data_IF_349960316936
#
_entry.id   IF_349960316936
#
_cell.length_a   1.000
_cell.length_b   1.000
_cell.length_c   1.000
_cell.angle_alpha   90.00
_cell.angle_beta   90.00
_cell.angle_gamma   90.00
#
_symmetry.space_group_name_H-M   'P 1'
#
loop_
_entity.id
_entity.type
_entity.pdbx_description
1 polymer ?
#
# COMPACT_ATOMS: atom_id res chain seq x y z
N UNK A 1 72.15 19.68 42.90
CA UNK A 1 70.61 21.04 43.68
C UNK A 1 69.68 20.92 43.67
N UNK A 2 68.82 19.87 44.19
CA UNK A 2 67.79 19.90 44.91
C UNK A 2 66.51 20.10 44.15
N UNK A 3 65.68 19.14 44.12
CA UNK A 3 64.40 18.98 44.35
C UNK A 3 63.48 20.03 44.72
N UNK A 4 62.21 19.80 44.46
CA UNK A 4 60.68 20.04 45.03
C UNK A 4 59.49 19.37 44.00
N UNK A 5 59.33 18.33 44.07
CA UNK A 5 58.41 17.40 43.81
C UNK A 5 57.04 18.03 44.55
N UNK A 6 55.96 18.46 43.68
CA UNK A 6 54.78 18.89 44.35
C UNK A 6 53.57 17.81 43.85
N UNK A 7 52.88 17.12 44.69
CA UNK A 7 52.03 16.07 44.61
C UNK A 7 50.82 17.03 44.70
N UNK A 8 50.38 17.00 43.24
CA UNK A 8 48.67 17.08 42.91
C UNK A 8 47.62 15.64 43.63
N UNK A 9 47.15 15.74 44.65
CA UNK A 9 46.04 14.93 44.81
C UNK A 9 45.21 14.83 44.19
N UNK A 10 44.99 14.26 43.09
CA UNK A 10 43.59 13.90 42.17
C UNK A 10 42.27 13.45 43.42
N UNK A 11 41.19 14.45 43.84
CA UNK A 11 40.58 13.42 44.42
C UNK A 11 39.44 13.03 43.22
N UNK A 12 39.25 11.96 43.95
CA UNK A 12 38.34 10.76 42.68
C UNK A 12 36.38 11.48 42.80
N UNK A 13 36.36 11.70 41.99
CA UNK A 13 34.18 11.63 42.10
C UNK A 13 34.15 10.39 42.93
N UNK A 14 32.92 11.64 43.43
CA UNK A 14 31.74 9.95 44.56
C UNK A 14 31.61 8.87 43.41
N UNK A 15 31.34 7.60 43.82
CA UNK A 15 30.90 6.67 42.75
C UNK A 15 29.25 6.12 42.76
N UNK A 16 29.00 7.42 43.41
CA UNK A 16 27.36 6.83 43.83
C UNK A 16 26.13 8.02 42.58
N UNK A 17 26.73 8.83 41.51
CA UNK A 17 25.82 9.24 40.98
C UNK A 17 25.76 8.88 39.36
N UNK A 18 26.08 7.59 39.25
CA UNK A 18 26.31 6.83 37.77
C UNK A 18 24.58 5.62 37.66
N UNK A 19 24.09 5.37 38.58
CA UNK A 19 23.11 4.67 39.24
C UNK A 19 22.02 4.90 38.96
N UNK A 20 21.30 5.68 38.68
CA UNK A 20 19.90 6.09 39.23
C UNK A 20 18.75 6.07 37.43
N UNK A 21 19.87 6.35 36.42
CA UNK A 21 19.30 6.76 35.16
C UNK A 21 18.81 5.73 34.40
N UNK A 22 19.32 4.07 34.77
CA UNK A 22 19.16 3.39 33.98
C UNK A 22 17.81 2.26 34.38
N UNK A 23 16.68 2.62 34.88
CA UNK A 23 15.60 1.88 35.34
C UNK A 23 14.06 2.23 35.42
N UNK A 24 14.21 3.68 35.10
CA UNK A 24 12.65 3.82 35.00
C UNK A 24 12.21 3.25 33.73
N UNK A 25 10.90 2.08 34.00
CA UNK A 25 10.22 1.48 32.83
C UNK A 25 9.39 3.05 32.34
N UNK A 26 9.61 3.34 31.14
CA UNK A 26 8.78 4.00 30.39
C UNK A 26 7.42 3.49 30.48
N UNK A 27 6.65 4.05 31.12
CA UNK A 27 4.91 4.42 31.33
C UNK A 27 4.45 4.40 30.12
N UNK A 28 3.88 3.34 29.68
CA UNK A 28 3.44 3.22 28.53
C UNK A 28 2.35 4.27 28.53
N UNK A 29 2.46 5.60 27.76
CA UNK A 29 1.20 6.30 27.54
C UNK A 29 0.44 5.45 27.43
N UNK A 30 -0.91 6.00 27.89
CA UNK A 30 -2.18 4.95 27.77
C UNK A 30 -2.79 5.69 26.19
N UNK A 31 -2.42 5.26 25.23
CA UNK A 31 -3.03 5.71 24.25
C UNK A 31 -4.68 5.50 24.22
N UNK A 32 -5.52 6.16 23.06
CA UNK A 32 -7.04 6.10 23.14
C UNK A 32 -6.75 4.61 22.62
N UNK A 33 -8.12 3.97 22.66
CA UNK A 33 -8.67 2.92 22.35
C UNK A 33 -8.75 3.46 20.80
N UNK A 34 -9.30 4.59 20.59
CA UNK A 34 -9.16 5.21 18.63
C UNK A 34 -8.12 5.48 18.50
N UNK A 35 -7.47 5.52 18.66
CA UNK A 35 -5.19 5.78 18.10
C UNK A 35 -5.21 4.07 17.81
N UNK A 36 -5.17 3.25 18.69
CA UNK A 36 -4.83 1.69 18.54
C UNK A 36 -5.85 1.39 17.43
N UNK A 37 -6.75 1.19 17.81
CA UNK A 37 -7.52 0.69 16.51
C UNK A 37 -7.61 0.86 15.13
N UNK A 38 -7.40 3.06 15.35
CA UNK A 38 -6.58 3.38 13.62
C UNK A 38 -5.08 3.31 13.44
N UNK A 39 -4.30 2.64 14.48
CA UNK A 39 -3.49 1.48 14.10
C UNK A 39 -3.73 0.60 13.42
N UNK A 40 -4.24 -0.58 14.15
CA UNK A 40 -4.88 -1.70 13.59
C UNK A 40 -5.64 -1.74 12.23
N UNK A 41 -6.48 -1.07 11.53
CA UNK A 41 -7.34 -0.58 10.73
C UNK A 41 -6.44 -0.34 9.62
N UNK A 42 -5.34 0.61 9.83
CA UNK A 42 -4.88 1.61 8.61
C UNK A 42 -5.57 2.03 7.80
N UNK A 43 -6.25 3.43 8.00
CA UNK A 43 -7.70 3.49 7.80
C UNK A 43 -6.81 3.98 5.86
N UNK A 44 -5.94 4.91 5.99
CA UNK A 44 -4.77 5.45 4.59
C UNK A 44 -4.96 4.37 3.55
N UNK A 45 -4.47 2.97 4.18
CA UNK A 45 -4.18 2.07 3.05
C UNK A 45 -5.73 1.30 2.83
N UNK A 46 -6.23 1.51 3.40
CA UNK A 46 -8.36 0.94 3.50
C UNK A 46 -8.76 2.04 2.29
N UNK A 47 -8.60 2.92 2.40
CA UNK A 47 -9.04 4.17 1.90
C UNK A 47 -8.76 4.09 0.11
N UNK A 48 -7.63 3.49 -0.04
CA UNK A 48 -6.98 3.08 -1.15
C UNK A 48 -7.56 2.34 -1.76
N UNK A 49 -7.64 1.33 -1.28
CA UNK A 49 -7.87 -0.30 -1.63
C UNK A 49 -9.63 -0.07 -2.33
N UNK A 50 -10.67 0.70 -1.04
CA UNK A 50 -11.82 1.14 -1.47
C UNK A 50 -11.86 2.04 -2.78
N UNK A 51 -11.25 2.81 -2.50
CA UNK A 51 -11.33 4.00 -4.46
C UNK A 51 -10.80 2.68 -5.48
N UNK A 52 -10.15 2.10 -5.39
CA UNK A 52 -9.45 1.08 -6.53
C UNK A 52 -10.84 0.16 -6.46
N UNK A 53 -11.82 -0.45 -5.46
CA UNK A 53 -12.45 -1.25 -5.80
C UNK A 53 -13.84 -0.69 -6.40
N UNK A 54 -14.00 1.16 -5.76
CA UNK A 54 -15.29 2.26 -7.09
C UNK A 54 -14.87 2.35 -7.67
N UNK A 55 -13.25 2.39 -8.50
CA UNK A 55 -13.24 2.91 -9.48
C UNK A 55 -13.55 1.35 -10.38
N UNK A 56 -13.01 0.50 -10.00
CA UNK A 56 -13.06 -1.02 -11.12
C UNK A 56 -15.13 -1.15 -11.08
N UNK A 57 -15.77 -0.94 -9.82
CA UNK A 57 -17.37 -1.00 -10.12
C UNK A 57 -17.76 -0.19 -11.10
N UNK A 58 -17.50 1.33 -11.27
CA UNK A 58 -17.55 2.60 -11.83
C UNK A 58 -17.63 1.94 -13.47
N UNK A 59 -16.40 1.82 -13.67
CA UNK A 59 -15.94 1.30 -15.05
C UNK A 59 -16.25 0.45 -15.65
N UNK A 60 -16.54 -0.51 -14.54
CA UNK A 60 -17.51 -1.76 -15.19
C UNK A 60 -19.01 -1.47 -15.69
N UNK A 61 -19.14 -0.79 -14.67
CA UNK A 61 -20.88 -0.21 -15.10
C UNK A 61 -21.22 0.70 -16.23
N UNK A 62 -20.25 1.01 -16.47
CA UNK A 62 -20.34 1.84 -18.25
C UNK A 62 -21.62 2.75 -17.79
N UNK A 63 -22.79 2.63 -18.98
CA UNK A 63 -24.03 3.19 -18.81
C UNK A 63 -24.74 2.44 -18.24
N UNK A 64 -24.62 1.28 -17.23
CA UNK A 64 -25.69 1.08 -16.43
C UNK A 64 -25.76 1.80 -14.89
N UNK A 65 -26.89 1.97 -14.85
CA UNK A 65 -27.01 2.19 -13.69
C UNK A 65 -26.36 1.14 -12.17
N UNK A 66 -25.89 2.04 -11.31
CA UNK A 66 -25.03 1.35 -10.02
C UNK A 66 -26.30 1.04 -9.04
N UNK A 67 -25.98 -0.04 -8.63
CA UNK A 67 -27.44 -0.59 -7.52
C UNK A 67 -26.17 -0.12 -6.48
N UNK A 68 -26.35 1.12 -5.44
CA UNK A 68 -25.57 2.27 -4.58
C UNK A 68 -25.76 1.07 -3.49
N UNK A 69 -26.78 0.23 -2.78
CA UNK A 69 -26.51 -0.48 -2.29
C UNK A 69 -25.83 -2.09 -1.91
N UNK A 70 -25.80 -2.40 -3.49
CA UNK A 70 -24.45 -3.38 -3.27
C UNK A 70 -22.84 -2.50 -3.56
N UNK A 71 -23.08 -1.43 -3.89
CA UNK A 71 -21.85 -0.53 -3.97
C UNK A 71 -21.22 -0.42 -2.63
N UNK A 72 -22.52 0.34 -1.75
CA UNK A 72 -21.91 0.34 -0.41
C UNK A 72 -21.58 -1.01 0.38
N UNK A 73 -22.46 -2.09 0.24
CA UNK A 73 -21.96 -3.67 0.96
C UNK A 73 -20.52 -3.77 0.75
N UNK A 74 -20.18 -3.59 -0.77
CA UNK A 74 -18.79 -4.46 -1.18
C UNK A 74 -17.92 -3.81 -0.73
N UNK A 75 -18.20 -2.60 -0.65
CA UNK A 75 -16.87 -1.67 -0.23
C UNK A 75 -16.66 -1.69 1.38
N UNK A 76 -18.00 -1.69 2.36
CA UNK A 76 -18.13 -2.26 3.55
C UNK A 76 -17.03 -3.95 3.78
N UNK A 77 -17.86 -4.36 2.96
CA UNK A 77 -16.96 -5.92 3.25
C UNK A 77 -15.46 -5.71 2.86
N UNK A 78 -15.19 -5.40 1.86
CA UNK A 78 -14.00 -5.19 1.19
C UNK A 78 -13.15 -4.14 2.80
N UNK A 79 -13.59 -3.20 3.11
CA UNK A 79 -13.37 -2.53 4.27
C UNK A 79 -12.63 -3.41 5.55
N UNK A 80 -13.45 -4.50 5.93
CA UNK A 80 -13.36 -5.13 6.78
C UNK A 80 -12.48 -6.53 7.12
N UNK A 81 -12.41 -6.78 5.53
CA UNK A 81 -11.86 -7.92 5.06
C UNK A 81 -9.99 -7.05 4.82
N UNK A 82 -9.90 -6.01 4.57
CA UNK A 82 -8.81 -5.41 5.00
C UNK A 82 -8.02 -4.83 5.97
N UNK A 83 -9.34 -4.72 6.60
CA UNK A 83 -9.06 -4.65 8.32
C UNK A 83 -8.67 -5.72 9.12
N UNK A 84 -9.42 -6.45 8.54
CA UNK A 84 -8.43 -8.14 8.85
C UNK A 84 -7.10 -8.37 8.64
N UNK A 85 -7.06 -8.25 7.18
CA UNK A 85 -5.69 -8.96 6.63
C UNK A 85 -4.58 -7.65 7.32
N UNK A 86 -4.57 -6.41 7.84
CA UNK A 86 -3.99 -5.81 8.24
C UNK A 86 -3.62 -6.23 9.79
N UNK A 87 -4.55 -6.60 10.74
CA UNK A 87 -4.20 -7.09 11.80
C UNK A 87 -3.53 -8.56 11.85
N UNK A 88 -4.00 -9.01 10.66
CA UNK A 88 -3.29 -10.85 10.39
C UNK A 88 -1.94 -10.17 10.07
N UNK A 89 -1.09 -9.59 9.48
CA UNK A 89 -0.07 -8.43 9.30
C UNK A 89 0.87 -8.37 10.03
N UNK A 90 0.19 -7.39 11.51
CA UNK A 90 0.47 -6.94 12.68
C UNK A 90 0.78 -8.02 13.38
N UNK A 91 0.07 -9.70 13.60
CA UNK A 91 0.43 -10.50 14.44
C UNK A 91 1.74 -11.48 13.59
N UNK A 92 1.70 -11.13 12.63
CA UNK A 92 2.97 -12.02 11.81
C UNK A 92 4.27 -11.09 12.19
N UNK A 93 4.43 -9.70 11.90
CA UNK A 93 5.43 -8.95 11.92
C UNK A 93 5.82 -8.47 13.47
N UNK A 94 4.72 -8.82 14.16
CA UNK A 94 5.09 -8.24 15.63
C UNK A 94 6.50 -8.16 16.47
N UNK A 95 7.12 -9.27 16.06
CA UNK A 95 8.69 -9.40 16.27
C UNK A 95 9.40 -8.03 15.49
N UNK A 96 9.60 -8.42 14.29
CA UNK A 96 10.44 -7.41 13.30
C UNK A 96 9.64 -5.68 13.94
N UNK A 97 8.35 -5.94 13.91
CA UNK A 97 7.70 -4.38 14.06
C UNK A 97 8.80 -3.68 15.17
N UNK A 98 8.77 -4.21 16.30
CA UNK A 98 9.47 -4.03 17.63
C UNK A 98 10.82 -3.27 17.37
N UNK A 99 11.52 -4.06 16.66
CA UNK A 99 13.07 -3.42 16.01
C UNK A 99 13.13 -2.20 14.56
N UNK A 100 11.80 -1.72 14.76
CA UNK A 100 11.74 -0.70 13.95
C UNK A 100 11.22 0.89 14.72
N UNK A 101 11.85 1.92 14.71
CA UNK A 101 11.25 3.08 15.08
C UNK A 101 9.84 3.12 14.94
N UNK A 102 9.92 3.27 13.85
CA UNK A 102 8.28 3.62 12.83
C UNK A 102 7.39 2.41 13.28
N UNK A 103 7.33 1.39 13.99
CA UNK A 103 5.93 0.51 13.92
C UNK A 103 6.12 -0.41 15.33
N UNK A 104 7.54 0.14 16.17
CA UNK A 104 7.19 -0.42 17.72
C UNK A 104 6.80 0.34 18.57
N UNK A 105 5.56 1.03 17.75
CA UNK A 105 4.44 1.80 18.68
C UNK A 105 2.45 1.17 18.36
N UNK A 106 3.00 0.05 17.64
CA UNK A 106 2.22 -0.44 17.26
C UNK A 106 1.00 -1.63 18.37
N UNK A 107 -0.25 -1.57 18.41
CA UNK A 107 -0.91 -2.22 19.38
C UNK A 107 -0.02 -3.51 20.06
N UNK A 108 0.25 -4.31 18.91
CA UNK A 108 0.57 -5.43 18.67
C UNK A 108 2.19 -5.46 18.90
N UNK A 109 3.10 -4.62 18.45
CA UNK A 109 4.49 -4.65 18.58
C UNK A 109 4.51 -4.29 20.06
N UNK A 110 3.58 -3.08 20.47
CA UNK A 110 3.93 -2.74 22.01
C UNK A 110 3.22 -3.55 23.11
N UNK A 111 2.43 -4.79 22.65
CA UNK A 111 1.48 -5.49 23.64
C UNK A 111 0.45 -5.22 24.21
N UNK A 112 0.01 -4.34 23.66
CA UNK A 112 -1.26 -3.64 24.19
C UNK A 112 -2.38 -4.30 23.85
N UNK A 113 -2.31 -4.99 22.71
CA UNK A 113 -3.42 -5.99 22.45
C UNK A 113 -2.84 -7.55 22.53
N UNK A 114 -3.55 -8.77 23.36
CA UNK A 114 -3.47 -9.79 23.14
C UNK A 114 -3.28 -10.61 21.66
N UNK A 115 -2.41 -11.55 21.19
CA UNK A 115 -2.44 -12.47 20.22
C UNK A 115 -3.77 -13.14 20.03
N UNK A 116 -4.76 -13.88 21.11
CA UNK A 116 -5.57 -14.46 20.77
C UNK A 116 -6.58 -13.41 20.69
N UNK A 117 -6.82 -12.07 21.54
CA UNK A 117 -8.01 -11.14 20.69
C UNK A 117 -7.43 -10.54 19.10
N UNK A 118 -6.19 -10.55 18.85
CA UNK A 118 -5.91 -9.76 17.76
C UNK A 118 -6.38 -11.12 16.72
N UNK A 119 -6.56 -12.29 17.05
CA UNK A 119 -7.05 -13.86 16.00
C UNK A 119 -8.47 -13.86 15.78
N UNK A 120 -9.26 -13.44 16.57
CA UNK A 120 -10.74 -13.37 16.98
C UNK A 120 -11.04 -12.22 16.26
N UNK A 121 -10.27 -11.22 16.16
CA UNK A 121 -10.51 -10.15 15.38
C UNK A 121 -10.27 -10.31 13.86
N UNK A 122 -9.33 -10.79 13.50
CA UNK A 122 -9.32 -11.51 12.04
C UNK A 122 -9.94 -12.82 11.41
N UNK A 123 -10.04 -13.53 12.50
CA UNK A 123 -11.51 -14.45 11.64
C UNK A 123 -12.83 -13.88 11.81
N UNK A 124 -13.05 -13.27 12.76
CA UNK A 124 -14.77 -12.15 12.79
C UNK A 124 -14.53 -11.13 11.06
N UNK A 125 -13.39 -10.74 11.39
CA UNK A 125 -13.55 -10.00 10.03
C UNK A 125 -13.51 -10.30 8.82
N UNK A 126 -12.31 -11.17 8.26
CA UNK A 126 -12.56 -12.27 7.71
C UNK A 126 -13.65 -12.85 7.43
N UNK A 127 -14.38 -13.49 7.83
CA UNK A 127 -15.47 -14.30 7.65
C UNK A 127 -16.59 -13.29 7.48
N UNK A 128 -17.03 -12.32 8.40
CA UNK A 128 -18.04 -11.37 7.80
C UNK A 128 -17.55 -10.20 6.73
N UNK A 129 -16.47 -10.13 6.40
CA UNK A 129 -16.15 -9.05 5.01
C UNK A 129 -16.15 -10.04 4.10
N UNK A 130 -15.77 -11.50 3.97
CA UNK A 130 -16.08 -12.33 2.78
C UNK A 130 -17.77 -12.27 2.70
N UNK A 131 -18.74 -12.59 3.87
CA UNK A 131 -19.87 -12.78 3.76
C UNK A 131 -20.64 -11.40 3.09
N UNK A 132 -20.32 -10.53 3.45
CA UNK A 132 -21.00 -8.89 3.21
C UNK A 132 -20.30 -8.81 1.47
N UNK A 133 -19.19 -9.11 1.00
CA UNK A 133 -18.84 -8.95 -0.58
C UNK A 133 -19.39 -9.95 -0.88
N UNK A 134 -19.95 -11.16 -0.82
CA UNK A 134 -20.69 -12.09 -1.27
C UNK A 134 -22.11 -11.96 -1.42
N UNK A 135 -22.65 -11.59 -0.29
CA UNK A 135 -24.39 -10.92 -0.25
C UNK A 135 -24.52 -9.80 -1.25
N UNK A 136 -23.47 -8.76 -1.14
CA UNK A 136 -23.41 -7.54 -1.60
C UNK A 136 -23.32 -7.41 -3.37
N UNK A 137 -22.28 -8.09 -3.47
CA UNK A 137 -21.73 -8.52 -4.57
C UNK A 137 -22.45 -10.12 -5.41
N UNK A 138 -21.05 -10.56 -4.99
CA UNK A 138 -21.38 -12.14 -5.70
C UNK A 138 -20.51 -12.66 -5.09
N UNK A 139 -19.90 -14.35 -5.02
CA UNK A 139 -18.88 -15.17 -4.93
C UNK A 139 -17.97 -14.84 -5.64
N UNK A 140 -18.21 -14.89 -6.85
CA UNK A 140 -16.66 -14.64 -7.63
C UNK A 140 -15.66 -13.17 -6.92
N UNK A 141 -16.34 -12.04 -6.40
CA UNK A 141 -16.01 -11.08 -5.83
C UNK A 141 -15.31 -11.30 -4.31
N UNK A 142 -16.45 -12.41 -3.52
CA UNK A 142 -15.71 -13.08 -2.28
C UNK A 142 -14.84 -13.67 -2.36
N UNK A 143 -14.42 -14.20 -3.48
CA UNK A 143 -13.24 -14.94 -3.67
C UNK A 143 -12.17 -14.43 -4.19
N UNK A 144 -12.38 -12.92 -4.81
CA UNK A 144 -11.40 -12.14 -5.37
C UNK A 144 -10.86 -11.57 -3.68
N UNK A 145 -11.40 -11.36 -2.81
CA UNK A 145 -10.99 -10.28 -1.67
C UNK A 145 -10.63 -11.36 -0.66
N UNK A 146 -10.75 -13.19 -0.91
CA UNK A 146 -10.37 -13.68 -0.20
C UNK A 146 -8.78 -14.12 -0.79
N UNK A 147 -8.98 -14.25 -2.17
CA UNK A 147 -7.37 -14.17 -2.89
C UNK A 147 -6.71 -12.98 -2.63
N UNK A 148 -6.72 -11.57 -2.56
CA UNK A 148 -5.96 -10.55 -1.79
C UNK A 148 -5.78 -10.55 -0.34
N UNK A 149 -6.63 -11.14 0.47
CA UNK A 149 -6.06 -11.74 1.77
C UNK A 149 -4.79 -13.11 1.68
N UNK A 150 -5.09 -13.97 1.06
CA UNK A 150 -4.48 -14.86 1.39
C UNK A 150 -3.30 -14.80 0.93
N UNK A 151 -2.81 -13.93 -0.27
CA UNK A 151 -1.62 -13.15 -1.00
C UNK A 151 -0.69 -12.12 -0.28
N UNK A 152 -1.82 -11.58 0.24
CA UNK A 152 -1.01 -10.12 0.98
C UNK A 152 -0.77 -11.12 2.43
N UNK A 153 -1.04 -11.85 3.50
CA UNK A 153 -1.29 -12.13 4.82
C UNK A 153 -0.38 -13.71 4.86
N UNK A 154 -0.79 -14.49 3.69
CA UNK A 154 -0.07 -15.71 4.03
C UNK A 154 1.43 -15.88 2.76
N UNK A 155 1.73 -15.31 1.54
CA UNK A 155 2.49 -15.22 0.74
C UNK A 155 3.72 -13.78 1.17
N UNK A 156 2.80 -12.48 0.68
CA UNK A 156 3.56 -11.33 0.58
C UNK A 156 4.20 -11.11 1.89
N UNK A 157 3.37 -11.48 3.22
CA UNK A 157 3.81 -10.94 4.50
C UNK A 157 5.45 -11.71 4.84
N UNK A 158 5.17 -13.15 4.81
CA UNK A 158 6.59 -14.14 4.85
C UNK A 158 7.51 -13.74 4.12
N UNK A 159 7.50 -13.45 2.54
CA UNK A 159 8.45 -13.26 1.82
C UNK A 159 9.05 -11.94 2.18
N UNK A 160 8.51 -10.74 2.92
CA UNK A 160 9.85 -10.10 3.22
C UNK A 160 10.67 -10.89 4.31
N UNK A 161 10.70 -11.71 4.77
CA UNK A 161 12.14 -12.33 5.73
C UNK A 161 12.80 -13.32 4.23
N UNK A 162 12.23 -13.49 3.45
CA UNK A 162 13.12 -14.88 2.82
C UNK A 162 13.60 -14.27 1.11
N UNK A 163 12.96 -12.90 0.34
CA UNK A 163 13.18 -12.37 -0.60
C UNK A 163 12.99 -11.27 -0.90
N UNK A 164 13.99 -10.43 -1.87
CA UNK A 164 13.31 -9.07 -2.85
C UNK A 164 12.09 -9.09 -3.66
N UNK A 165 11.88 -10.11 -3.63
CA UNK A 165 10.55 -10.68 -4.94
C UNK A 165 9.16 -10.29 -3.93
N UNK A 166 9.52 -9.89 -2.70
CA UNK A 166 8.25 -9.50 -1.99
C UNK A 166 7.49 -8.42 -2.21
N UNK A 167 8.53 -7.48 -3.07
CA UNK A 167 7.39 -6.32 -3.40
C UNK A 167 7.18 -6.84 -4.78
N UNK A 168 7.62 -7.37 -5.64
CA UNK A 168 6.48 -7.80 -6.81
C UNK A 168 5.08 -8.54 -6.19
N UNK A 169 5.21 -9.68 -5.15
CA UNK A 169 3.57 -10.47 -5.27
C UNK A 169 3.08 -9.51 -4.17
N UNK A 170 3.81 -8.45 -3.44
CA UNK A 170 3.17 -7.26 -2.84
C UNK A 170 2.49 -6.44 -3.58
N UNK A 171 2.68 -6.20 -5.44
CA UNK A 171 2.32 -5.15 -5.97
C UNK A 171 1.37 -6.47 -6.53
N UNK A 172 1.01 -7.32 -6.75
CA UNK A 172 0.29 -8.34 -7.05
C UNK A 172 -1.22 -8.07 -6.19
N UNK A 173 -0.76 -8.70 -4.94
CA UNK A 173 -1.25 -8.30 -3.94
C UNK A 173 -2.46 -6.76 -3.42
N UNK A 174 -1.62 -5.83 -3.91
CA UNK A 174 -2.16 -4.37 -4.41
C UNK A 174 -3.10 -4.08 -5.25
N UNK A 175 -2.98 -5.05 -5.87
CA UNK A 175 -4.19 -4.76 -7.46
C UNK A 175 -5.09 -5.48 -7.52
N UNK A 176 -4.88 -6.17 -7.14
CA UNK A 176 -6.57 -7.71 -7.11
C UNK A 176 -7.26 -7.08 -6.49
N UNK A 177 -7.44 -5.91 -5.33
CA UNK A 177 -8.60 -4.94 -5.35
C UNK A 177 -9.35 -4.62 -6.32
N UNK A 178 -8.25 -4.71 -7.60
CA UNK A 178 -9.64 -4.31 -8.65
C UNK A 178 -10.48 -5.04 -9.22
N UNK A 179 -9.86 -6.34 -9.10
CA UNK A 179 -10.57 -8.07 -9.58
C UNK A 179 -11.97 -7.79 -8.56
N UNK A 180 -12.07 -7.33 -7.32
CA UNK A 180 -13.01 -7.45 -6.76
C UNK A 180 -14.41 -6.30 -7.07
N UNK A 181 -13.88 -5.40 -7.12
CA UNK A 181 -15.02 -4.28 -8.19
C UNK A 181 -15.36 -4.90 -9.35
N UNK A 182 -14.46 -5.29 -10.34
CA UNK A 182 -15.00 -5.76 -11.24
C UNK A 182 -15.78 -6.70 -11.71
N UNK A 183 -15.67 -7.83 -10.81
CA UNK A 183 -16.77 -9.40 -10.63
C UNK A 183 -17.17 -8.34 -9.89
N UNK A 184 -17.77 -7.81 -8.82
CA UNK A 184 -19.24 -7.19 -8.20
C UNK A 184 -20.18 -6.45 -9.02
N UNK A 185 -19.53 -6.21 -10.77
CA UNK A 185 -19.79 -5.39 -11.21
C UNK A 185 -20.26 -6.31 -12.59
N UNK A 186 -20.39 -7.57 -12.34
CA UNK A 186 -20.61 -8.68 -13.37
C UNK A 186 -19.90 -8.45 -14.61
N UNK A 187 -18.77 -8.04 -14.97
CA UNK A 187 -17.27 -7.32 -15.63
C UNK A 187 -17.14 -9.38 -16.30
N UNK A 188 -17.06 -9.98 -16.08
CA UNK A 188 -17.44 -11.70 -17.01
C UNK A 188 -18.47 -11.71 -17.81
N UNK A 189 -19.58 -11.19 -17.22
CA UNK A 189 -21.25 -11.28 -17.90
C UNK A 189 -20.92 -10.13 -19.43
N UNK A 190 -20.71 -9.16 -18.68
CA UNK A 190 -20.32 -8.01 -19.84
C UNK A 190 -19.42 -8.03 -21.21
N UNK A 191 -18.35 -9.21 -20.60
CA UNK A 191 -17.14 -9.18 -22.01
C UNK A 191 -17.48 -10.73 -22.13
N UNK A 192 -18.34 -11.72 -22.50
CA UNK A 192 -19.35 -12.77 -22.52
C UNK A 192 -20.02 -11.83 -23.37
N UNK A 193 -20.68 -11.03 -23.34
CA UNK A 193 -21.96 -10.24 -24.26
C UNK A 193 -21.06 -8.96 -25.11
N UNK A 194 -19.81 -9.29 -25.16
CA UNK A 194 -18.95 -8.64 -26.58
C UNK A 194 -18.59 -7.10 -25.71
N UNK A 195 -19.11 -6.86 -24.50
CA UNK A 195 -18.63 -5.60 -24.14
C UNK A 195 -17.14 -5.50 -23.27
N UNK A 196 -16.46 -5.32 -24.47
CA UNK A 196 -14.65 -5.38 -24.01
C UNK A 196 -14.42 -3.88 -23.67
N UNK A 197 -15.13 -3.09 -23.97
CA UNK A 197 -14.51 -1.12 -23.22
C UNK A 197 -14.39 -1.39 -22.05
N UNK A 198 -15.12 -2.03 -20.86
CA UNK A 198 -15.15 -1.77 -19.44
C UNK A 198 -14.15 -2.78 -18.99
N UNK A 199 -13.99 -4.35 -19.95
CA UNK A 199 -12.73 -4.81 -19.38
C UNK A 199 -11.39 -4.45 -19.30
N UNK A 200 -11.41 -3.93 -20.72
CA UNK A 200 -9.76 -3.20 -20.97
C UNK A 200 -9.47 -1.96 -19.82
N UNK A 201 -10.46 -0.78 -19.89
CA UNK A 201 -10.20 0.25 -18.75
C UNK A 201 -10.26 -0.35 -17.67
N UNK A 202 -10.29 -1.63 -17.09
CA UNK A 202 -9.83 -2.39 -15.58
C UNK A 202 -8.88 -2.42 -15.91
N UNK A 203 -8.55 -3.33 -16.69
CA UNK A 203 -7.73 -3.72 -16.90
C UNK A 203 -6.43 -3.41 -16.98
N UNK A 204 -6.38 -1.87 -17.60
CA UNK A 204 -5.58 -1.08 -18.04
C UNK A 204 -5.29 -0.56 -16.58
N UNK A 205 -6.17 -0.10 -15.96
CA UNK A 205 -6.05 0.40 -14.04
C UNK A 205 -5.52 -0.37 -13.33
N UNK A 206 -5.88 -2.01 -13.50
CA UNK A 206 -5.27 -2.87 -12.60
C UNK A 206 -3.76 -3.06 -13.05
N UNK A 207 -3.10 -3.22 -13.86
CA UNK A 207 -1.66 -3.19 -14.42
C UNK A 207 -0.97 -2.13 -14.34
N UNK A 208 -1.79 -0.63 -14.46
CA UNK A 208 -1.49 0.56 -14.10
C UNK A 208 -0.92 0.90 -12.34
N UNK A 209 -2.38 0.14 -11.42
CA UNK A 209 -1.63 -0.08 -10.12
C UNK A 209 -0.93 -1.27 -10.33
N UNK A 210 -0.54 -2.25 -10.67
CA UNK A 210 0.90 -3.06 -10.30
C UNK A 210 1.85 -2.25 -10.72
N UNK A 211 2.41 -1.68 -11.49
CA UNK A 211 3.30 -0.97 -12.30
C UNK A 211 3.41 0.33 -11.30
N UNK A 212 2.35 0.85 -10.87
CA UNK A 212 2.75 2.21 -9.79
C UNK A 212 3.39 2.07 -8.62
N UNK A 213 2.87 0.49 -8.18
CA UNK A 213 3.94 0.55 -6.78
C UNK A 213 5.38 -0.09 -6.61
N UNK A 214 5.99 -0.13 -7.69
CA UNK A 214 7.64 -0.41 -7.87
C UNK A 214 8.11 0.96 -7.64
N UNK A 215 7.61 1.99 -8.14
CA UNK A 215 8.74 3.58 -7.93
C UNK A 215 7.82 3.64 -6.21
N UNK A 216 7.16 3.60 -5.39
CA UNK A 216 6.92 4.12 -4.91
C UNK A 216 6.93 3.05 -3.28
N UNK A 217 7.26 2.06 -3.29
CA UNK A 217 7.48 1.18 -2.88
C UNK A 217 9.43 1.00 -2.80
N UNK A 218 10.18 0.93 -3.72
CA UNK A 218 11.53 1.17 -3.79
C UNK A 218 11.97 2.65 -2.87
N UNK A 219 10.98 3.97 -3.38
CA UNK A 219 11.33 5.13 -2.28
C UNK A 219 10.87 5.04 -0.91
N UNK A 220 10.03 3.71 -0.59
CA UNK A 220 10.17 3.87 0.92
C UNK A 220 10.86 2.51 1.01
N UNK A 221 11.62 1.63 0.50
CA UNK A 221 12.46 0.64 0.91
C UNK A 221 13.97 2.01 0.98
N UNK A 222 13.99 2.69 0.46
CA UNK A 222 15.15 3.45 0.49
C UNK A 222 14.66 4.55 1.76
N UNK A 223 14.02 5.25 1.89
CA UNK A 223 14.15 5.90 2.81
C UNK A 223 14.04 5.52 4.42
N UNK A 224 13.56 3.81 4.37
CA UNK A 224 13.72 3.08 5.52
C UNK A 224 14.72 2.01 5.57
N UNK A 225 15.69 2.56 4.79
CA UNK A 225 16.62 0.93 4.48
C UNK A 225 17.20 0.66 5.78
N UNK A 226 17.80 1.13 6.50
CA UNK A 226 18.37 1.20 7.88
C UNK A 226 17.19 0.05 9.17
N UNK A 227 16.17 0.80 9.23
CA UNK A 227 15.32 0.06 9.98
C UNK A 227 15.07 -1.72 9.52
N UNK A 228 14.86 -1.59 8.06
CA UNK A 228 14.66 -2.67 7.64
C UNK A 228 15.93 -4.11 7.61
N UNK A 229 16.83 -3.52 7.77
CA UNK A 229 18.19 -3.74 7.85
C UNK A 229 18.46 -4.20 9.35
N UNK A 230 18.13 -3.63 10.40
CA UNK A 230 17.92 -4.08 11.85
C UNK A 230 16.58 -5.08 11.78
N UNK A 231 15.90 -4.81 11.43
CA UNK A 231 14.57 -6.02 11.50
C UNK A 231 15.10 -7.19 10.46
N UNK A 232 15.95 -6.84 9.95
CA UNK A 232 16.22 -8.74 8.96
C UNK A 232 15.44 -8.60 7.99
N UNK A 233 14.86 -7.71 7.00
CA UNK A 233 14.24 -8.01 6.42
C UNK A 233 14.71 -7.73 5.07
N UNK A 234 14.29 -8.65 3.89
CA UNK A 234 15.24 -8.51 2.35
C UNK A 234 14.37 -7.76 1.68
N UNK A 235 14.14 -6.68 1.91
CA UNK A 235 14.41 -5.57 0.80
C UNK A 235 15.65 -5.49 0.26
N UNK A 236 14.84 -5.10 -1.23
CA UNK A 236 15.89 -4.74 -2.28
C UNK A 236 16.77 -4.11 -1.91
N UNK A 237 16.78 -2.70 -1.32
CA UNK A 237 17.57 -1.75 -0.70
C UNK A 237 18.10 -2.52 0.51
N UNK A 238 18.10 -3.43 0.99
CA UNK A 238 18.83 -4.39 1.84
C UNK A 238 20.06 -4.77 1.21
N UNK A 239 19.55 -5.81 -0.06
CA UNK A 239 20.30 -6.87 -0.48
C UNK A 239 21.44 -6.01 -1.25
N UNK A 240 20.79 -5.13 -1.74
CA UNK A 240 21.15 -4.06 -2.95
C UNK A 240 21.92 -2.35 -2.20
N UNK A 241 22.81 -1.79 -1.33
CA UNK A 241 23.20 -1.38 -0.81
C UNK A 241 23.42 -0.12 -1.61
N UNK A 242 23.75 -0.45 -2.49
CA UNK A 242 24.13 1.00 -3.92
C UNK A 242 23.18 1.54 -4.29
N UNK A 243 21.45 0.87 -4.18
CA UNK A 243 20.31 1.59 -5.09
C UNK A 243 20.19 1.44 -6.06
N UNK A 244 21.32 0.42 -7.16
CA UNK A 244 21.13 0.44 -8.53
C UNK A 244 20.15 -0.13 -9.43
N UNK A 245 19.75 -1.43 -8.51
CA UNK A 245 18.14 -2.38 -8.66
C UNK A 245 17.16 -1.91 -8.57
N UNK A 246 16.75 -1.16 -7.17
CA UNK A 246 15.86 -0.38 -6.82
C UNK A 246 15.72 0.78 -7.75
N UNK A 247 16.51 1.63 -8.43
CA UNK A 247 16.21 2.81 -9.13
C UNK A 247 16.13 2.21 -10.86
N UNK A 248 16.81 1.00 -11.03
CA UNK A 248 16.38 0.27 -12.01
C UNK A 248 14.81 -0.37 -12.57
N UNK A 249 14.96 -0.78 -11.23
CA UNK A 249 12.89 -1.57 -11.00
C UNK A 249 11.96 -0.22 -11.23
N UNK A 250 12.28 0.41 -10.08
CA UNK A 250 11.39 2.13 -10.24
C UNK A 250 11.76 2.31 -11.61
N UNK A 251 12.73 3.00 -12.63
CA UNK A 251 12.65 3.28 -13.49
C UNK A 251 11.67 2.73 -14.83
N UNK A 252 11.93 1.40 -14.85
CA UNK A 252 11.22 0.41 -15.79
C UNK A 252 9.99 0.23 -15.42
N UNK A 253 9.48 0.23 -14.09
CA UNK A 253 7.78 0.14 -14.05
C UNK A 253 7.15 1.61 -14.50
N UNK A 254 8.28 2.69 -14.01
CA UNK A 254 7.79 4.08 -14.44
C UNK A 254 8.04 4.26 -16.63
N UNK A 255 8.59 3.93 -16.78
CA UNK A 255 8.48 3.86 -18.46
C UNK A 255 7.57 2.67 -19.32
N UNK A 256 7.06 1.54 -18.46
CA UNK A 256 6.05 0.45 -18.76
C UNK A 256 4.67 1.14 -18.59
N UNK A 257 4.64 2.16 -17.67
CA UNK A 257 3.56 2.72 -16.98
C UNK A 257 3.15 4.03 -18.78
N UNK A 258 3.98 4.71 -19.04
CA UNK A 258 3.39 5.33 -20.09
C UNK A 258 2.24 4.65 -21.16
N UNK A 259 2.62 3.49 -21.92
CA UNK A 259 2.10 2.76 -22.91
C UNK A 259 0.26 2.17 -21.86
N UNK A 260 0.65 1.91 -20.81
CA UNK A 260 -0.62 1.11 -20.00
C UNK A 260 -1.54 2.24 -20.08
N UNK A 261 -0.91 3.77 -19.08
CA UNK A 261 -2.16 4.68 -18.83
C UNK A 261 -2.31 5.52 -20.31
N UNK A 262 -1.66 5.39 -21.14
CA UNK A 262 -2.52 5.50 -22.68
C UNK A 262 -3.54 4.49 -23.03
N UNK A 263 -3.11 3.57 -22.83
CA UNK A 263 -4.56 2.83 -23.33
C UNK A 263 -5.61 2.77 -22.32
N UNK A 264 -5.65 3.66 -21.03
CA UNK A 264 -6.88 4.07 -20.14
C UNK A 264 -7.63 4.72 -20.93
N UNK A 265 -7.00 5.36 -22.01
CA UNK A 265 -7.56 6.67 -23.05
C UNK A 265 -8.78 5.76 -24.12
N UNK A 266 -8.22 4.83 -24.38
CA UNK A 266 -9.00 3.95 -25.73
C UNK A 266 -10.79 3.76 -25.20
N UNK A 267 -10.65 3.22 -24.22
CA UNK A 267 -12.40 3.05 -24.13
C UNK A 267 -13.17 4.20 -23.48
N UNK A 268 -12.69 5.58 -23.55
CA UNK A 268 -13.46 6.47 -23.17
C UNK A 268 -13.54 7.14 -24.71
N UNK A 269 -12.52 6.83 -25.36
CA UNK A 269 -11.99 8.02 -26.38
C UNK A 269 -11.55 9.38 -26.08
N UNK A 270 -11.35 9.76 -24.77
CA UNK A 270 -11.23 11.11 -24.25
C UNK A 270 -10.02 11.57 -24.41
N UNK A 271 -9.41 12.78 -25.55
CA UNK A 271 -8.33 13.41 -25.55
C UNK A 271 -7.86 13.95 -24.09
N UNK A 272 -8.68 14.45 -23.14
CA UNK A 272 -8.35 15.15 -21.84
C UNK A 272 -7.57 13.71 -20.79
N UNK A 273 -8.54 12.94 -21.17
CA UNK A 273 -7.80 11.08 -20.53
C UNK A 273 -6.34 10.75 -21.21
N UNK A 274 -5.88 11.19 -21.92
CA UNK A 274 -5.03 10.91 -22.91
C UNK A 274 -3.63 12.02 -22.76
N UNK A 275 -4.41 13.13 -22.91
CA UNK A 275 -3.20 14.56 -22.14
C UNK A 275 -3.18 13.91 -20.64
N UNK A 276 -4.16 14.13 -19.88
CA UNK A 276 -3.97 13.28 -18.25
C UNK A 276 -2.77 12.37 -18.14
N UNK A 277 -3.38 11.31 -18.95
CA UNK A 277 -1.95 10.08 -18.45
C UNK A 277 -0.91 10.54 -19.46
N UNK A 278 -0.45 11.05 -20.20
CA UNK A 278 0.43 11.47 -21.05
C UNK A 278 1.69 12.31 -19.74
N UNK A 279 1.40 13.23 -19.32
CA UNK A 279 1.78 14.75 -18.44
C UNK A 279 2.05 13.52 -16.99
N UNK A 280 1.11 12.87 -16.68
CA UNK A 280 1.40 12.37 -15.35
C UNK A 280 2.36 11.19 -15.52
N UNK A 281 2.34 10.07 -16.56
CA UNK A 281 3.33 9.01 -16.71
C UNK A 281 4.58 9.97 -16.96
N UNK A 282 4.60 10.58 -17.72
CA UNK A 282 5.90 11.86 -18.22
C UNK A 282 6.69 12.12 -16.90
N UNK A 283 5.60 12.73 -16.16
CA UNK A 283 6.29 13.60 -14.39
C UNK A 283 6.83 12.12 -13.68
N UNK A 284 6.21 11.11 -13.60
CA UNK A 284 6.71 9.77 -13.48
C UNK A 284 7.93 9.29 -13.56
N UNK A 285 8.25 9.23 -14.55
CA UNK A 285 9.57 8.93 -15.13
C UNK A 285 10.49 9.74 -14.83
N UNK A 286 10.24 10.84 -15.37
CA UNK A 286 11.12 12.39 -14.94
C UNK A 286 11.52 11.94 -13.64
N UNK A 287 10.74 12.12 -12.55
CA UNK A 287 11.33 11.94 -10.66
C UNK A 287 11.60 10.16 -10.46
N UNK A 288 10.96 9.52 -11.64
CA UNK A 288 12.39 7.83 -11.40
C UNK A 288 13.66 8.07 -11.67
N UNK A 289 13.78 8.81 -12.96
CA UNK A 289 15.35 9.10 -13.68
C UNK A 289 16.14 9.78 -12.42
N UNK A 290 15.26 11.16 -12.08
CA UNK A 290 15.94 11.71 -10.49
C UNK A 290 16.46 11.13 -9.54
N UNK A 291 15.56 9.72 -9.21
CA UNK A 291 15.81 9.03 -8.65
C UNK A 291 17.09 7.95 -8.68
N UNK A 292 17.23 7.88 -9.68
CA UNK A 292 17.84 6.77 -10.50
C UNK A 292 19.03 7.11 -10.08
N UNK A 293 19.45 8.53 -10.52
CA UNK A 293 21.16 9.42 -10.57
C UNK A 293 21.39 9.57 -9.17
N UNK A 294 20.55 9.93 -8.66
CA UNK A 294 20.63 10.48 -7.28
C UNK A 294 21.32 9.36 -6.17
N UNK A 295 19.84 8.73 -6.05
CA UNK A 295 19.86 7.85 -5.04
C UNK A 295 20.18 8.17 -3.71
N UNK A 296 19.51 9.18 -3.19
CA UNK A 296 19.64 10.04 -2.05
C UNK A 296 18.36 10.23 -1.29
N UNK A 297 18.22 10.67 0.30
CA UNK A 297 16.66 10.87 0.56
C UNK A 297 15.78 11.54 0.12
N UNK A 298 16.48 12.93 -0.02
CA UNK A 298 15.58 14.05 -1.05
C UNK A 298 15.21 13.13 -2.34
N UNK A 299 15.37 13.00 -3.14
CA UNK A 299 14.89 12.20 -4.28
C UNK A 299 14.28 11.20 -4.25
N UNK A 300 14.10 10.22 -3.44
CA UNK A 300 12.97 9.16 -2.59
C UNK A 300 11.87 9.50 -1.89
N UNK A 301 12.14 11.10 -1.22
CA UNK A 301 10.80 11.40 -0.72
C UNK A 301 10.16 12.34 -1.76
N UNK A 302 10.96 12.69 -3.17
CA UNK A 302 10.35 13.56 -4.24
C UNK A 302 8.99 12.29 -4.85
N UNK A 303 10.29 11.14 -5.30
CA UNK A 303 9.23 10.29 -5.78
C UNK A 303 7.86 9.36 -5.37
N UNK A 304 8.62 9.81 -3.74
CA UNK A 304 7.38 9.03 -3.03
C UNK A 304 5.99 10.29 -2.77
N UNK A 305 6.36 11.28 -2.78
CA UNK A 305 5.28 12.02 -2.89
C UNK A 305 4.53 12.19 -4.59
N UNK A 306 5.43 12.01 -5.49
CA UNK A 306 5.17 12.29 -6.50
C UNK A 306 4.33 10.89 -6.90
N UNK A 307 4.62 9.72 -6.38
CA UNK A 307 3.89 8.79 -6.77
C UNK A 307 2.32 8.98 -6.01
N UNK A 308 2.08 9.53 -5.09
CA UNK A 308 0.64 9.19 -4.83
C UNK A 308 -0.11 10.31 -5.68
N UNK A 309 0.66 11.50 -5.86
CA UNK A 309 0.22 12.53 -6.93
C UNK A 309 -0.24 12.35 -8.32
N UNK A 310 0.62 11.30 -8.91
CA UNK A 310 0.31 10.58 -10.27
C UNK A 310 -0.78 9.58 -10.10
N UNK A 311 -1.09 8.80 -8.73
CA UNK A 311 -1.85 7.80 -8.52
C UNK A 311 -3.15 8.34 -8.58
N UNK A 312 -3.53 9.74 -7.34
CA UNK A 312 -4.27 10.38 -7.65
C UNK A 312 -4.98 10.91 -8.82
N UNK A 313 -4.40 11.01 -9.67
CA UNK A 313 -4.51 11.65 -10.40
C UNK A 313 -5.09 11.19 -11.81
N UNK A 314 -4.49 10.06 -12.10
CA UNK A 314 -4.94 9.06 -13.00
C UNK A 314 -6.34 8.18 -12.58
N UNK A 315 -6.28 8.08 -11.17
CA UNK A 315 -7.71 7.43 -10.94
C UNK A 315 -8.33 8.25 -11.03
N UNK A 316 -8.35 9.66 -10.49
CA UNK A 316 -9.78 10.39 -10.87
C UNK A 316 -9.87 10.78 -12.03
N UNK A 317 -9.20 10.50 -12.84
CA UNK A 317 -9.04 10.85 -14.42
C UNK A 317 -9.70 10.13 -14.97
N UNK A 318 -9.55 8.40 -14.60
CA UNK A 318 -10.35 7.50 -15.40
C UNK A 318 -11.93 7.18 -14.65
N UNK A 319 -12.16 7.88 -13.82
CA UNK A 319 -13.34 7.63 -13.46
C UNK A 319 -14.16 8.87 -13.82
N UNK A 320 -13.56 9.91 -13.90
CA UNK A 320 -13.91 11.53 -14.71
C UNK A 320 -14.29 11.59 -16.44
N UNK A 321 -13.45 10.86 -16.83
CA UNK A 321 -13.56 10.74 -18.11
C UNK A 321 -13.98 9.78 -18.53
N UNK A 322 -14.43 8.17 -17.64
CA UNK A 322 -14.69 7.68 -18.11
C UNK A 322 -16.60 7.60 -18.39
N UNK A 323 -17.06 8.51 -17.98
CA UNK A 323 -18.42 8.63 -17.49
C UNK A 323 -19.12 8.23 -18.37
N UNK A 324 -20.28 7.49 -17.98
CA UNK A 324 -21.09 7.04 -18.66
C UNK A 324 -22.10 8.35 -20.04
N UNK A 325 -22.67 7.49 -21.13
CA UNK A 325 -22.94 8.18 -21.81
C UNK A 325 -24.11 8.56 -21.95
N UNK A 326 -24.78 8.95 -20.21
CA UNK A 326 -25.95 9.09 -19.84
C UNK A 326 -26.32 10.72 -19.87
N UNK A 327 -24.51 11.89 -20.31
CA UNK A 327 -24.93 12.72 -20.69
C UNK A 327 -24.83 13.50 -22.15
N UNK A 328 -24.48 12.43 -22.87
CA UNK A 328 -24.63 12.38 -24.47
C UNK A 328 -25.72 11.64 -24.52
N UNK A 329 -27.07 12.85 -24.32
CA UNK A 329 -28.43 12.87 -24.80
C UNK A 329 -28.60 12.79 -26.19
N UNK A 330 -28.70 11.73 -26.89
CA UNK A 330 -28.80 11.78 -28.61
C UNK A 330 -28.84 12.80 -29.47
N UNK A 331 -27.65 13.51 -29.68
CA UNK A 331 -28.01 14.55 -30.95
C UNK A 331 -27.18 13.32 -32.39
N UNK A 332 -28.11 12.82 -32.73
CA UNK A 332 -28.52 12.54 -34.22
C UNK A 332 -29.17 11.80 -34.36
#
# INVERSE_FOLDING_TARGET
MTQLVAQHHLASPPSSAISDAATRPRVASRRSVLADASQLVRPRIAMMVLVTVFAAMWLTSGSRELNWLSVVGVLFGTAVVAASSSIANQILERHTDRLMARTASRPLAAGRLSNRSAWLLVVAGFIGGFGCVWLAGNLQAACAAMLTWILYVGVYTPLKRITPLNTAVGAVAGALPIAIGWLAADGPQQLLAGDISASLAVAALGTLLYLWQFPHFMAIAWLYRKQYGLADLKMLTVTDPSGLRAAGQSLAAALAMIPVSLAMAIPSGSIRMFLTAALASTVYVLVSVNFAFRRDDRSARILLFTSLGVLLILMTSAVAFSAPKILTGSYL
#
